data_IF_573354868264
#
_entry.id   IF_573354868264
#
_cell.length_a   1.000
_cell.length_b   1.000
_cell.length_c   1.000
_cell.angle_alpha   90.00
_cell.angle_beta   90.00
_cell.angle_gamma   90.00
#
_symmetry.space_group_name_H-M   'P 1'
#
loop_
_entity.id
_entity.type
_entity.pdbx_description
1 polymer ?
#
# COMPACT_ATOMS: atom_id res chain seq x y z
N UNK A 1 10.63 -4.30 -7.72
CA UNK A 1 9.43 -3.87 -7.39
C UNK A 1 8.60 -3.63 -8.38
N UNK A 2 8.59 -2.93 -9.10
CA UNK A 2 7.46 -2.52 -10.28
C UNK A 2 6.95 -3.60 -11.04
N UNK A 3 8.22 -4.09 -11.88
CA UNK A 3 8.29 -5.03 -12.47
C UNK A 3 7.61 -6.25 -12.32
N UNK A 4 8.08 -6.94 -10.62
CA UNK A 4 7.64 -7.46 -10.35
C UNK A 4 5.85 -8.01 -10.31
N UNK A 5 5.52 -6.52 -9.32
CA UNK A 5 3.96 -6.06 -9.48
C UNK A 5 3.31 -5.91 -11.06
N UNK A 6 3.74 -5.69 -11.59
CA UNK A 6 3.12 -6.00 -13.21
C UNK A 6 3.28 -7.07 -13.72
N UNK A 7 4.50 -7.85 -13.33
CA UNK A 7 4.50 -9.01 -14.23
C UNK A 7 3.91 -10.70 -13.72
N UNK A 8 4.11 -10.57 -12.47
CA UNK A 8 3.84 -11.68 -11.62
C UNK A 8 2.50 -11.44 -10.96
N UNK A 9 1.45 -12.94 -10.91
CA UNK A 9 0.11 -13.01 -10.35
C UNK A 9 0.55 -13.36 -8.84
N UNK A 10 0.13 -12.30 -7.53
CA UNK A 10 0.86 -11.88 -6.58
C UNK A 10 -0.89 -12.48 -5.78
N UNK A 11 -0.97 -13.42 -4.93
CA UNK A 11 -1.73 -13.61 -4.00
C UNK A 11 -2.08 -12.58 -2.87
N UNK A 12 -0.84 -12.13 -2.21
CA UNK A 12 -0.90 -11.18 -1.20
C UNK A 12 0.89 -10.08 -1.32
N UNK A 13 0.64 -9.26 -1.10
CA UNK A 13 2.27 -8.03 -1.02
C UNK A 13 2.51 -7.58 -0.14
N UNK A 14 3.42 -7.67 0.79
CA UNK A 14 3.93 -7.25 1.61
C UNK A 14 5.10 -6.45 1.74
N UNK A 15 4.38 -4.65 1.88
CA UNK A 15 5.57 -3.69 1.64
C UNK A 15 6.29 -3.26 2.98
N UNK A 16 7.67 -3.74 2.90
CA UNK A 16 8.24 -2.96 4.01
C UNK A 16 9.94 -2.52 3.47
N UNK A 17 9.43 -1.59 2.70
CA UNK A 17 10.13 -0.47 1.80
C UNK A 17 10.45 0.58 2.62
N UNK A 18 11.35 1.40 2.83
CA UNK A 18 11.42 2.84 3.88
C UNK A 18 10.45 3.57 3.35
N UNK A 19 10.01 4.47 3.95
CA UNK A 19 8.82 4.78 4.07
C UNK A 19 7.92 6.29 3.15
N UNK A 20 9.18 6.39 2.61
CA UNK A 20 8.28 7.42 1.58
C UNK A 20 7.92 6.70 -0.06
N UNK A 21 8.02 5.43 -0.31
CA UNK A 21 8.20 4.30 -1.46
C UNK A 21 6.48 3.39 -0.77
N UNK A 22 6.19 3.59 0.37
CA UNK A 22 5.07 3.20 1.14
C UNK A 22 4.19 3.77 -0.12
N UNK A 23 3.41 4.86 0.20
CA UNK A 23 2.52 5.57 -0.59
C UNK A 23 2.26 4.89 -2.18
N UNK A 24 3.44 5.13 -2.99
CA UNK A 24 3.76 5.14 -4.19
C UNK A 24 3.71 3.24 -4.55
N UNK A 25 4.18 2.46 -3.73
CA UNK A 25 3.92 0.88 -3.82
C UNK A 25 2.54 0.68 -3.57
N UNK A 26 1.48 0.98 -2.70
CA UNK A 26 0.76 0.67 -2.47
C UNK A 26 -0.65 0.93 -3.37
N UNK A 27 0.07 2.63 -3.88
CA UNK A 27 -0.99 2.44 -4.96
C UNK A 27 -0.67 2.07 -6.57
N UNK A 28 0.54 1.83 -6.84
CA UNK A 28 0.59 0.40 -8.07
C UNK A 28 0.16 -0.59 -7.84
N UNK A 29 0.30 -1.57 -6.36
CA UNK A 29 -0.22 -2.78 -6.13
C UNK A 29 -2.07 -2.59 -6.08
N UNK A 30 -2.42 -1.46 -5.84
CA UNK A 30 -4.11 -1.61 -5.37
C UNK A 30 -4.82 -2.11 -6.54
N UNK A 31 -4.44 -1.55 -8.39
CA UNK A 31 -5.48 -2.43 -9.04
C UNK A 31 -4.67 -3.73 -9.17
N UNK A 32 -4.09 -4.61 -9.35
CA UNK A 32 -3.86 -5.64 -8.93
C UNK A 32 -4.58 -6.47 -7.54
N UNK A 33 -5.36 -8.01 -8.06
CA UNK A 33 -5.87 -8.46 -7.31
C UNK A 33 -5.69 -9.32 -6.32
N UNK A 34 -5.05 -8.79 -5.58
CA UNK A 34 -3.61 -8.81 -4.49
C UNK A 34 -3.96 -8.50 -3.38
N UNK A 35 -3.99 -9.32 -1.87
CA UNK A 35 -4.04 -8.51 -0.72
C UNK A 35 -2.97 -7.96 -0.32
N UNK A 36 -2.78 -6.62 0.13
CA UNK A 36 -1.87 -5.35 0.37
C UNK A 36 -1.48 -5.10 1.93
N UNK A 37 -0.63 -5.75 2.38
CA UNK A 37 -0.17 -5.71 3.88
C UNK A 37 0.96 -4.63 3.42
N UNK A 38 0.92 -3.78 4.93
CA UNK A 38 2.17 -2.54 4.27
C UNK A 38 2.30 -2.02 6.02
N UNK A 39 4.07 -1.68 6.14
CA UNK A 39 4.46 -1.58 7.15
C UNK A 39 3.94 -0.25 7.63
N UNK A 40 3.63 0.28 8.97
CA UNK A 40 3.38 1.70 9.24
C UNK A 40 4.90 2.59 9.10
N UNK A 41 4.68 3.98 9.19
CA UNK A 41 3.91 4.49 8.49
C UNK A 41 3.24 4.56 7.01
N UNK A 42 2.51 4.52 6.60
CA UNK A 42 1.63 4.49 4.91
C UNK A 42 2.07 5.46 4.21
N UNK A 43 1.75 7.20 5.00
CA UNK A 43 1.66 8.74 4.29
C UNK A 43 2.63 8.83 5.49
N UNK A 44 3.69 9.72 5.62
CA UNK A 44 4.92 10.50 6.32
C UNK A 44 4.49 11.77 6.51
N UNK A 45 3.28 12.33 5.80
CA UNK A 45 2.57 13.85 5.94
C UNK A 45 1.09 13.71 5.86
N UNK A 46 0.71 14.63 5.82
CA UNK A 46 -1.01 15.61 6.07
C UNK A 46 -1.08 15.77 4.65
N UNK A 47 0.05 16.32 3.69
CA UNK A 47 0.66 16.66 2.66
C UNK A 47 0.06 15.25 1.57
N UNK A 48 1.07 14.26 1.58
CA UNK A 48 1.02 13.08 1.22
C UNK A 48 -0.18 12.24 1.48
N UNK A 49 -0.67 12.26 2.29
CA UNK A 49 -2.30 11.73 2.31
C UNK A 49 -3.10 12.32 1.71
N UNK A 50 -3.08 13.67 1.54
CA UNK A 50 -4.13 14.44 1.09
C UNK A 50 -3.78 14.13 -0.87
N UNK A 51 -2.45 14.28 -1.21
CA UNK A 51 -2.38 13.41 -3.05
C UNK A 51 -2.39 12.13 -2.94
N UNK A 52 -2.54 11.14 -1.80
CA UNK A 52 -3.27 9.90 -2.12
C UNK A 52 -3.86 9.31 -1.20
N UNK A 53 -5.23 9.88 -1.17
CA UNK A 53 -6.29 9.64 -0.76
C UNK A 53 -6.81 8.20 -0.29
N UNK A 54 -6.60 7.31 -1.82
CA UNK A 54 -7.01 5.78 -2.02
C UNK A 54 -5.93 5.46 -0.85
N UNK A 55 -4.86 5.25 -0.75
CA UNK A 55 -3.59 4.78 0.17
C UNK A 55 -4.63 4.55 1.80
N UNK A 56 -4.87 6.40 1.77
CA UNK A 56 -5.61 6.28 3.34
C UNK A 56 -6.90 5.39 3.52
N UNK A 57 -7.42 5.10 2.50
CA UNK A 57 -8.72 4.26 2.33
C UNK A 57 -8.63 2.67 2.91
N UNK A 58 -7.26 2.17 2.44
CA UNK A 58 -6.85 0.70 2.48
C UNK A 58 -6.65 0.69 4.14
N UNK A 59 -6.08 1.83 4.51
CA UNK A 59 -5.61 1.76 6.33
C UNK A 59 -7.21 1.25 6.99
N UNK A 60 -8.17 1.44 6.66
CA UNK A 60 -9.22 1.08 7.35
C UNK A 60 -10.00 -0.60 7.26
N UNK A 61 -9.25 -0.86 5.84
CA UNK A 61 -9.56 -2.60 5.35
C UNK A 61 -8.70 -3.25 6.45
N UNK A 62 -7.86 -2.64 6.92
CA UNK A 62 -6.78 -3.27 7.43
C UNK A 62 -6.93 -3.27 9.10
N UNK A 63 -7.16 -2.37 9.31
CA UNK A 63 -7.45 -1.96 10.62
C UNK A 63 -8.94 -2.74 11.47
N UNK A 64 -9.68 -2.81 10.84
CA UNK A 64 -11.02 -3.98 10.94
C UNK A 64 -10.71 -5.37 10.93
N UNK A 65 -9.05 -5.85 10.93
CA UNK A 65 -8.41 -7.26 11.02
C UNK A 65 -7.70 -7.43 11.97
N UNK A 66 -7.51 -6.39 12.62
CA UNK A 66 -6.56 -6.59 14.09
C UNK A 66 -7.37 -5.93 15.08
N UNK A 67 -8.68 -5.70 15.17
CA UNK A 67 -9.62 -4.92 16.22
C UNK A 67 -10.87 -6.15 16.29
#
# INVERSE_FOLDING_TARGET
WKKMIENEELDVISICTPNYLHALTVLKAIDKNSHILCEKPIAISQKERYNYPRCSYLYKRYYNLFH
#
